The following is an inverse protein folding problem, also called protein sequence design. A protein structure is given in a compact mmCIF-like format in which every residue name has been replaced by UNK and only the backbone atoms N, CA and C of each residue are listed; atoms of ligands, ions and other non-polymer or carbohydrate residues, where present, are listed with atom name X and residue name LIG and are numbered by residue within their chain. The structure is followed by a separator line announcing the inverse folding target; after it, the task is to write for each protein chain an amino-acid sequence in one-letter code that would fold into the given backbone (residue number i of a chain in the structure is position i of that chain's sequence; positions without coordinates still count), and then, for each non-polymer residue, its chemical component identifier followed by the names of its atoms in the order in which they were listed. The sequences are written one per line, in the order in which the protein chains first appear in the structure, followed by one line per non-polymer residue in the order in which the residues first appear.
data_IF_505196818637
#
_entry.id   IF_505196818637
#
_cell.length_a   1.000
_cell.length_b   1.000
_cell.length_c   1.000
_cell.angle_alpha   90.00
_cell.angle_beta   90.00
_cell.angle_gamma   90.00
#
_symmetry.space_group_name_H-M   'P 1'
#
loop_
_entity.id
_entity.type
_entity.pdbx_description
1 polymer ?
#
# COMPACT_ATOMS: atom_id res chain seq x y z
N UNK A 1 25.35 -13.14 9.58
CA UNK A 1 25.52 -11.53 10.40
C UNK A 1 25.19 -10.47 9.35
N UNK A 2 24.17 -10.43 9.14
CA UNK A 2 23.92 -9.10 8.06
C UNK A 2 23.44 -8.51 8.62
N UNK A 3 24.31 -6.70 8.92
CA UNK A 3 24.94 -5.89 9.51
C UNK A 3 23.16 -4.92 9.08
N UNK A 4 22.50 -4.49 9.99
CA UNK A 4 21.30 -3.40 9.96
C UNK A 4 21.91 -1.81 9.84
N UNK A 5 21.87 -2.11 9.06
CA UNK A 5 22.28 -0.30 8.56
C UNK A 5 21.48 -0.20 7.37
N UNK A 6 20.70 0.44 7.25
CA UNK A 6 19.76 0.83 6.44
C UNK A 6 19.11 0.11 5.06
N UNK A 7 17.87 -0.03 5.53
CA UNK A 7 16.97 0.12 4.34
C UNK A 7 17.21 1.48 3.86
N UNK A 8 18.47 2.02 3.79
CA UNK A 8 18.46 3.12 2.74
C UNK A 8 18.07 3.24 0.98
N UNK A 9 16.19 3.11 0.93
CA UNK A 9 16.11 3.50 -0.20
C UNK A 9 16.55 4.69 -0.64
N UNK A 10 17.93 4.31 -0.94
CA UNK A 10 18.72 5.69 -1.66
C UNK A 10 18.38 7.37 -1.31
N UNK A 11 19.12 6.96 0.65
CA UNK A 11 18.91 8.09 0.98
C UNK A 11 17.98 8.12 2.26
N UNK A 12 16.51 8.12 1.59
CA UNK A 12 16.01 7.39 2.44
C UNK A 12 15.10 6.81 3.48
N UNK A 13 14.96 6.13 4.30
CA UNK A 13 14.70 5.65 5.63
C UNK A 13 13.28 4.67 5.26
N UNK A 14 13.32 3.16 5.18
CA UNK A 14 11.96 2.84 5.43
C UNK A 14 10.97 3.67 6.60
N UNK A 15 11.65 3.78 7.69
CA UNK A 15 10.80 4.68 8.82
C UNK A 15 10.01 5.50 8.38
N UNK A 16 10.82 6.51 7.33
CA UNK A 16 10.83 7.99 6.91
C UNK A 16 9.47 7.83 5.80
N UNK A 17 9.57 6.74 4.74
CA UNK A 17 8.48 6.62 4.04
C UNK A 17 7.43 6.22 4.76
N UNK A 18 7.96 5.07 5.70
CA UNK A 18 6.05 4.90 6.41
C UNK A 18 5.35 6.09 7.24
N UNK A 19 6.70 6.55 8.03
CA UNK A 19 5.95 8.25 8.54
C UNK A 19 5.24 9.07 7.52
N UNK A 20 6.01 9.01 6.36
CA UNK A 20 5.17 10.00 5.37
C UNK A 20 3.58 9.51 4.95
N UNK A 21 3.53 7.82 5.05
CA UNK A 21 2.58 7.33 4.16
C UNK A 21 1.12 7.13 5.92
N UNK A 22 1.84 7.05 7.07
CA UNK A 22 1.07 7.84 8.22
C UNK A 22 0.27 9.24 8.54
N UNK A 23 1.25 9.75 7.55
CA UNK A 23 1.17 11.33 7.78
C UNK A 23 -0.20 11.24 6.41
N UNK A 24 -0.15 10.51 5.52
CA UNK A 24 -1.36 10.32 4.69
C UNK A 24 -2.79 10.17 5.41
N UNK A 25 -3.09 9.73 6.37
CA UNK A 25 -3.94 9.94 7.19
C UNK A 25 -4.23 10.69 7.39
N UNK A 26 -3.89 12.05 7.84
CA UNK A 26 -3.88 13.07 8.71
C UNK A 26 -4.37 14.21 7.44
N UNK A 27 -5.08 15.09 8.48
CA UNK A 27 -5.53 15.91 7.48
C UNK A 27 -4.86 17.38 7.65
N UNK A 28 -4.16 17.29 8.49
CA UNK A 28 -3.20 18.16 8.77
C UNK A 28 -2.08 18.26 8.52
N UNK A 29 -1.52 19.04 7.67
CA UNK A 29 0.01 19.32 6.68
C UNK A 29 1.09 20.02 8.08
N UNK A 30 1.78 18.36 7.81
CA UNK A 30 3.02 18.57 8.56
C UNK A 30 4.39 18.02 7.40
N UNK A 31 5.50 18.75 8.27
CA UNK A 31 6.88 17.67 7.59
C UNK A 31 7.36 16.67 8.11
N UNK A 32 7.80 15.77 7.71
CA UNK A 32 8.08 14.47 7.69
C UNK A 32 9.77 14.68 7.66
N UNK A 33 10.48 14.64 8.83
CA UNK A 33 12.27 14.57 8.70
C UNK A 33 12.17 15.70 8.07
N UNK A 34 13.44 15.62 6.85
CA UNK A 34 14.45 16.47 6.17
C UNK A 34 12.90 16.91 4.50
N UNK A 35 11.98 16.28 5.03
CA UNK A 35 10.81 16.71 3.41
C UNK A 35 9.88 17.08 3.97
N UNK A 36 9.67 18.61 3.05
CA UNK A 36 8.28 19.09 3.36
C UNK A 36 7.49 18.87 2.84
N UNK A 37 6.31 18.51 3.06
CA UNK A 37 5.00 18.72 2.64
C UNK A 37 4.67 19.69 1.81
N UNK A 38 4.34 19.17 0.42
CA UNK A 38 4.15 21.05 -0.13
C UNK A 38 2.82 20.96 -0.53
N UNK A 39 2.06 19.71 -0.71
CA UNK A 39 0.67 19.51 -1.48
C UNK A 39 -0.40 18.53 -1.02
N UNK A 40 -1.37 18.38 -0.86
CA UNK A 40 -2.80 17.45 -0.63
C UNK A 40 -3.61 17.98 -1.40
N UNK A 41 -4.41 15.98 -1.62
CA UNK A 41 -4.98 16.03 -2.80
C UNK A 41 -6.11 15.64 -1.59
N UNK A 42 -7.28 15.44 -2.04
CA UNK A 42 -8.74 14.70 -1.97
C UNK A 42 -8.92 14.65 0.02
N UNK A 43 -8.69 15.55 0.47
CA UNK A 43 -9.08 15.78 2.22
C UNK A 43 -10.51 15.93 2.14
N UNK A 44 -10.70 17.14 1.19
CA UNK A 44 -12.15 17.42 1.33
C UNK A 44 -13.31 16.44 0.85
N UNK A 45 -13.03 15.01 0.44
CA UNK A 45 -13.97 14.65 -0.29
C UNK A 45 -13.87 13.17 0.08
N UNK A 46 -14.95 11.91 -0.49
CA UNK A 46 -14.85 10.84 -0.24
C UNK A 46 -13.85 10.25 -1.62
N UNK A 47 -13.10 9.30 -1.11
CA UNK A 47 -12.13 8.73 -2.63
C UNK A 47 -10.63 8.93 -1.79
N UNK A 48 -9.83 8.61 -2.82
CA UNK A 48 -8.26 8.84 -3.08
C UNK A 48 -8.23 10.09 -2.26
N UNK A 49 -6.71 9.96 -1.30
CA UNK A 49 -5.95 10.78 -0.53
C UNK A 49 -4.35 10.57 -0.90
N UNK A 50 -3.98 11.73 -1.04
CA UNK A 50 -2.68 11.37 -1.20
C UNK A 50 -1.58 12.98 -0.60
N UNK A 51 -0.39 12.81 0.10
CA UNK A 51 -0.02 13.66 -0.30
C UNK A 51 1.71 14.58 -0.67
N UNK A 52 2.19 15.07 -0.49
CA UNK A 52 3.49 14.71 -1.91
C UNK A 52 4.22 15.72 -0.88
N UNK A 53 6.06 14.78 -0.65
CA UNK A 53 6.64 15.25 0.21
C UNK A 53 7.80 15.50 -1.08
N UNK A 54 8.35 17.13 -0.49
CA UNK A 54 9.94 17.37 -1.45
C UNK A 54 10.89 17.00 -0.47
N UNK A 55 11.97 16.79 -0.92
CA UNK A 55 13.43 16.56 -0.39
C UNK A 55 14.30 17.07 -1.28
N UNK A 56 15.41 17.04 -1.05
CA UNK A 56 16.65 17.68 -1.72
C UNK A 56 16.78 17.18 -3.20
N UNK A 57 16.70 15.64 -3.35
CA UNK A 57 16.90 14.66 -4.39
C UNK A 57 15.77 14.54 -4.60
N UNK A 58 14.82 14.51 -4.15
CA UNK A 58 13.90 13.64 -3.94
C UNK A 58 12.14 13.83 -4.10
N UNK A 59 11.25 13.76 -4.60
CA UNK A 59 10.08 13.93 -4.16
C UNK A 59 9.13 12.17 -4.17
N UNK A 60 8.44 12.36 -3.06
CA UNK A 60 7.64 11.39 -1.89
C UNK A 60 6.34 11.56 -2.35
N UNK A 61 5.32 10.91 -2.94
CA UNK A 61 3.95 10.68 -2.76
C UNK A 61 3.59 9.63 -2.53
N UNK A 62 2.87 10.09 -1.00
CA UNK A 62 2.45 8.60 -0.01
C UNK A 62 0.92 9.13 -0.05
N UNK A 63 0.41 7.42 -0.54
CA UNK A 63 -1.20 7.62 -0.52
C UNK A 63 -2.06 6.81 0.57
N UNK A 64 -2.73 7.17 0.85
CA UNK A 64 -3.76 7.02 1.92
C UNK A 64 -4.23 5.64 2.00
N UNK A 65 -3.89 4.42 2.73
CA UNK A 65 -4.65 3.60 2.59
C UNK A 65 -6.14 3.44 3.40
N UNK A 66 -6.79 2.75 3.66
CA UNK A 66 -7.69 2.69 4.39
C UNK A 66 -8.58 3.31 5.72
N UNK A 67 -9.57 3.98 5.57
CA UNK A 67 -10.38 4.20 6.69
C UNK A 67 -11.44 3.55 6.76
N UNK A 68 -11.43 2.02 8.20
CA UNK A 68 -12.40 1.50 8.70
C UNK A 68 -13.66 2.03 8.46
N UNK A 69 -14.41 0.99 7.72
CA UNK A 69 -15.80 1.26 7.76
C UNK A 69 -16.83 -0.33 8.18
N UNK A 70 -17.29 -0.34 9.20
CA UNK A 70 -17.97 -1.50 9.42
C UNK A 70 -19.82 -1.04 9.70
N UNK A 71 -20.05 -1.91 9.50
CA UNK A 71 -22.02 -1.62 9.99
C UNK A 71 -22.40 -0.26 9.20
N UNK A 72 -22.12 0.22 8.27
CA UNK A 72 -22.76 1.20 7.58
C UNK A 72 -22.26 2.48 8.32
N UNK A 73 -21.23 2.15 9.32
CA UNK A 73 -20.48 3.29 10.06
C UNK A 73 -19.26 3.50 9.49
N UNK A 74 -18.55 4.57 8.74
CA UNK A 74 -17.39 5.28 8.47
C UNK A 74 -16.70 5.69 9.66
N UNK A 75 -15.28 5.11 10.22
CA UNK A 75 -14.95 5.94 10.95
C UNK A 75 -13.64 6.98 10.51
N UNK A 76 -14.42 7.63 9.50
CA UNK A 76 -13.92 8.57 8.66
C UNK A 76 -13.89 8.82 7.08
N UNK A 77 -14.28 10.12 6.93
CA UNK A 77 -15.18 10.67 5.39
C UNK A 77 -14.52 9.55 4.41
N UNK A 78 -14.05 8.80 4.44
CA UNK A 78 -13.17 7.87 3.10
C UNK A 78 -13.83 6.47 3.53
N UNK A 79 -14.17 6.23 4.61
CA UNK A 79 -14.11 4.46 4.50
C UNK A 79 -14.82 3.70 3.47
N UNK A 80 -15.89 4.90 2.88
CA UNK A 80 -17.26 3.99 2.16
C UNK A 80 -16.31 3.28 0.72
N UNK A 81 -16.05 4.48 0.16
CA UNK A 81 -14.79 4.24 -1.16
C UNK A 81 -13.58 3.20 -0.86
N UNK A 82 -12.64 3.52 0.30
CA UNK A 82 -11.99 2.70 0.57
C UNK A 82 -12.21 1.05 0.31
N UNK A 83 -13.37 0.87 1.34
CA UNK A 83 -13.89 -0.63 1.57
C UNK A 83 -14.03 -1.06 0.02
N UNK A 84 -14.96 -0.36 -1.38
CA UNK A 84 -15.62 -0.42 -2.12
C UNK A 84 -14.34 -1.13 -2.92
N UNK A 85 -12.66 -0.44 -2.54
CA UNK A 85 -11.86 -0.17 -3.80
C UNK A 85 -11.13 -1.46 -3.09
N UNK A 86 -11.08 -1.93 -1.54
CA UNK A 86 -10.68 -3.00 -1.00
C UNK A 86 -10.86 -4.19 -1.78
N UNK A 87 -12.34 -4.39 -1.86
CA UNK A 87 -13.24 -5.61 -2.07
C UNK A 87 -12.88 -5.52 -3.72
N UNK A 88 -12.71 -4.49 -4.45
CA UNK A 88 -12.53 -4.81 -5.62
C UNK A 88 -10.63 -5.21 -5.84
N UNK A 89 -9.57 -4.99 -5.36
CA UNK A 89 -8.46 -5.29 -5.50
C UNK A 89 -8.15 -6.55 -5.26
N UNK A 90 -8.51 -6.85 -3.84
CA UNK A 90 -8.57 -8.02 -2.82
C UNK A 90 -9.35 -9.00 -3.48
N UNK A 91 -10.10 -9.21 -3.86
CA UNK A 91 -10.51 -10.37 -4.16
C UNK A 91 -10.77 -11.16 -5.80
N UNK A 92 -10.26 -12.08 -5.95
CA UNK A 92 -10.19 -12.89 -7.46
C UNK A 92 -11.44 -13.33 -7.75
N UNK A 93 -11.41 -12.98 -9.30
CA UNK A 93 -12.47 -13.66 -9.86
C UNK A 93 -12.79 -15.13 -9.93
N UNK A 94 -13.47 -16.09 -10.31
CA UNK A 94 -13.96 -17.42 -10.32
C UNK A 94 -13.00 -17.26 -11.73
N UNK A 95 -12.39 -18.74 -12.28
CA UNK A 95 -11.33 -18.87 -12.80
C UNK A 95 -12.69 -19.22 -14.49
N UNK A 96 -12.25 -18.17 -15.41
CA UNK A 96 -13.35 -18.42 -16.65
C UNK A 96 -14.06 -17.18 -16.33
N UNK A 97 -14.95 -16.54 -16.00
CA UNK A 97 -15.24 -15.44 -15.73
C UNK A 97 -14.85 -14.19 -15.95
N UNK A 98 -14.64 -14.10 -17.72
CA UNK A 98 -14.56 -13.28 -18.04
C UNK A 98 -15.56 -11.21 -17.54
N UNK A 99 -16.49 -11.43 -17.37
CA UNK A 99 -17.73 -10.85 -17.06
C UNK A 99 -17.08 -10.04 -15.33
N UNK A 100 -17.02 -11.35 -14.78
CA UNK A 100 -16.59 -10.68 -13.75
C UNK A 100 -15.01 -9.58 -13.51
N UNK A 101 -14.25 -10.03 -14.53
CA UNK A 101 -12.72 -9.07 -14.50
C UNK A 101 -13.60 -8.02 -15.12
N UNK A 102 -14.10 -7.77 -16.16
CA UNK A 102 -14.86 -6.91 -16.54
C UNK A 102 -15.71 -5.62 -15.94
N UNK A 103 -16.57 -5.98 -15.26
CA UNK A 103 -17.81 -5.14 -13.85
C UNK A 103 -16.21 -4.68 -13.04
N UNK A 104 -15.37 -5.71 -12.55
CA UNK A 104 -14.43 -5.18 -11.87
C UNK A 104 -13.37 -4.01 -12.24
N UNK A 105 -13.21 -3.76 -13.39
CA UNK A 105 -12.64 -2.66 -14.46
C UNK A 105 -13.31 -1.56 -14.18
N UNK A 106 -14.66 -1.29 -14.94
CA UNK A 106 -15.79 -0.60 -14.67
C UNK A 106 -15.82 -0.26 -13.25
N UNK A 107 -16.14 -0.69 -12.35
CA UNK A 107 -16.40 -0.31 -10.74
C UNK A 107 -14.75 0.64 -10.30
N UNK A 108 -13.86 0.02 -10.56
CA UNK A 108 -12.48 0.63 -10.26
C UNK A 108 -12.04 2.35 -10.92
N UNK A 109 -12.90 1.89 -12.37
CA UNK A 109 -12.71 3.73 -13.06
C UNK A 109 -13.57 4.32 -12.50
N UNK A 110 -15.15 3.62 -12.07
CA UNK A 110 -15.74 4.66 -11.01
C UNK A 110 -15.22 5.46 -9.79
N UNK A 111 -14.48 4.33 -8.76
CA UNK A 111 -14.34 4.91 -7.93
C UNK A 111 -13.13 6.16 -7.99
N UNK A 112 -12.70 6.01 -9.55
CA UNK A 112 -11.44 7.34 -9.44
C UNK A 112 -10.26 6.94 -9.17
N UNK A 113 -9.78 6.12 -7.77
CA UNK A 113 -8.62 6.31 -7.29
C UNK A 113 -7.14 5.57 -8.11
N UNK A 114 -7.27 5.28 -9.58
CA UNK A 114 -6.28 4.68 -10.33
C UNK A 114 -6.00 6.27 -11.18
N UNK A 115 -6.97 6.39 -11.89
CA UNK A 115 -7.66 8.16 -12.75
C UNK A 115 -6.82 9.40 -11.72
N UNK A 116 -7.05 9.11 -10.83
CA UNK A 116 -6.65 10.68 -10.00
C UNK A 116 -5.40 10.26 -10.03
N UNK A 117 -4.78 8.93 -9.22
CA UNK A 117 -3.39 9.16 -8.88
C UNK A 117 -2.44 9.19 -10.07
N UNK A 118 -2.94 8.61 -11.24
CA UNK A 118 -2.09 8.84 -12.57
C UNK A 118 -2.22 10.57 -13.04
N UNK A 119 -3.15 11.33 -12.73
CA UNK A 119 -3.30 12.68 -12.90
C UNK A 119 -1.74 13.22 -11.73
N UNK A 120 -2.37 12.76 -10.72
CA UNK A 120 -0.94 13.50 -9.97
C UNK A 120 0.28 13.09 -9.85
N UNK A 121 0.89 11.73 -10.65
CA UNK A 121 1.78 11.36 -11.19
C UNK A 121 2.34 11.92 -12.08
N UNK A 122 1.96 12.10 -13.27
CA UNK A 122 2.05 12.62 -13.86
C UNK A 122 1.82 14.17 -14.32
N UNK A 123 1.74 14.67 -13.61
CA UNK A 123 1.60 16.22 -12.73
C UNK A 123 3.05 16.34 -12.02
N UNK A 124 3.05 15.57 -11.23
CA UNK A 124 4.52 15.55 -10.37
C UNK A 124 5.57 15.25 -11.74
N UNK A 125 5.97 14.43 -12.17
CA UNK A 125 6.48 14.19 -13.49
C UNK A 125 7.23 15.06 -14.37
N UNK A 126 6.14 16.32 -14.25
CA UNK A 126 6.32 17.41 -15.11
C UNK A 126 6.71 18.86 -14.41
N UNK A 127 6.65 18.46 -13.03
CA UNK A 127 6.89 20.00 -12.29
C UNK A 127 8.39 19.51 -11.40
N UNK A 128 8.58 18.60 -11.35
CA UNK A 128 9.60 17.74 -10.60
C UNK A 128 11.27 17.28 -11.66
N UNK A 129 12.02 17.76 -10.97
CA UNK A 129 13.19 17.22 -11.99
C UNK A 129 13.59 16.36 -11.17
N UNK A 130 13.55 16.11 -9.93
CA UNK A 130 14.07 14.92 -8.86
C UNK A 130 13.44 13.77 -8.98
N UNK A 131 13.93 12.73 -8.47
CA UNK A 131 13.44 11.40 -8.56
C UNK A 131 11.82 10.95 -7.55
N UNK A 132 10.89 10.99 -8.16
CA UNK A 132 9.58 10.68 -7.72
C UNK A 132 9.25 9.00 -6.89
N UNK A 133 9.53 9.15 -5.87
CA UNK A 133 9.25 7.42 -5.69
C UNK A 133 7.57 7.53 -4.74
N UNK A 134 6.67 6.43 -4.74
CA UNK A 134 5.75 6.10 -4.31
C UNK A 134 5.91 5.50 -3.12
N UNK A 135 4.66 5.82 -2.12
CA UNK A 135 4.68 4.39 -0.61
C UNK A 135 3.12 4.98 -0.01
N UNK A 136 3.03 3.70 0.30
CA UNK A 136 2.22 3.74 1.02
C UNK A 136 1.18 2.59 2.08
N UNK A 137 0.37 2.94 2.98
CA UNK A 137 0.18 1.97 3.25
C UNK A 137 -1.37 0.68 3.16
N UNK A 138 -1.36 -0.39 3.82
CA UNK A 138 -2.48 -0.86 3.37
C UNK A 138 -2.94 -0.46 1.43
N UNK A 139 -4.10 -0.54 1.80
CA UNK A 139 -4.73 -0.08 0.02
C UNK A 139 -3.77 1.31 -0.71
N UNK A 140 -3.25 1.85 -0.39
CA UNK A 140 -2.28 3.19 -0.43
C UNK A 140 -0.91 2.50 -0.60
N UNK A 141 -0.66 1.15 -0.29
CA UNK A 141 0.81 0.92 -0.60
C UNK A 141 0.63 -0.29 -2.20
N UNK A 142 -0.62 -0.72 -2.05
CA UNK A 142 -0.99 -1.44 -3.29
C UNK A 142 -1.39 -0.37 -4.46
N UNK A 143 -2.08 1.13 -4.39
CA UNK A 143 -1.92 1.99 -5.05
C UNK A 143 -0.29 2.08 -5.34
N UNK A 144 0.57 2.34 -4.59
CA UNK A 144 1.66 2.88 -4.91
C UNK A 144 2.45 1.98 -5.54
N UNK A 145 2.67 0.43 -5.43
CA UNK A 145 2.95 -0.44 -6.35
C UNK A 145 2.39 -0.66 -7.74
N UNK A 146 0.83 -0.88 -7.96
CA UNK A 146 0.37 -0.55 -9.23
C UNK A 146 0.64 0.59 -9.97
N UNK A 147 0.64 1.74 -9.85
CA UNK A 147 1.49 2.83 -9.76
C UNK A 147 3.05 2.83 -10.61
N UNK A 148 3.93 2.31 -9.48
CA UNK A 148 5.07 1.95 -9.66
C UNK A 148 5.42 1.09 -10.65
N UNK A 149 4.54 -0.10 -11.08
CA UNK A 149 5.05 -0.85 -12.39
C UNK A 149 4.31 0.39 -13.13
N UNK A 150 3.37 0.93 -13.54
CA UNK A 150 2.91 1.41 -14.46
C UNK A 150 3.30 2.31 -15.04
N UNK A 151 4.19 3.52 -14.27
CA UNK A 151 5.45 4.36 -14.52
C UNK A 151 6.36 3.98 -14.32
N UNK A 152 7.06 3.20 -14.35
CA UNK A 152 8.50 2.91 -13.88
C UNK A 152 8.89 3.50 -12.59
N UNK A 153 8.56 3.91 -11.43
CA UNK A 153 8.78 3.93 -10.85
C UNK A 153 9.43 3.28 -9.47
N UNK A 154 10.43 3.70 -8.61
CA UNK A 154 9.81 3.22 -7.21
C UNK A 154 8.81 3.66 -6.38
N UNK A 155 8.65 2.23 -6.03
CA UNK A 155 7.74 2.33 -4.89
C UNK A 155 7.84 0.93 -3.66
N UNK A 156 7.59 1.68 -2.70
CA UNK A 156 7.83 1.18 -1.06
C UNK A 156 6.27 1.05 -0.63
N UNK A 157 5.78 -0.03 -0.43
CA UNK A 157 4.31 -0.43 -0.42
C UNK A 157 4.40 -1.34 1.04
N UNK A 158 3.93 -0.48 2.27
CA UNK A 158 3.74 -1.06 3.60
C UNK A 158 2.88 -1.87 4.11
N UNK A 159 2.62 -3.19 4.77
CA UNK A 159 1.28 -4.17 4.96
C UNK A 159 0.37 -4.14 3.62
N UNK A 160 0.59 -3.75 2.22
CA UNK A 160 -0.36 -4.08 1.04
C UNK A 160 -1.02 -5.47 1.15
N UNK A 161 -1.77 -5.67 0.83
CA UNK A 161 -2.17 -6.81 0.80
C UNK A 161 -1.84 -7.27 -0.82
N UNK A 162 -2.10 -8.52 -1.49
CA UNK A 162 -1.51 -8.84 -2.25
C UNK A 162 -1.98 -7.95 -3.72
N UNK A 163 -1.54 -7.71 -4.37
CA UNK A 163 -1.96 -6.82 -5.49
C UNK A 163 -1.52 -7.20 -6.71
N UNK A 164 -1.00 -8.72 -7.09
CA UNK A 164 -0.71 -8.78 -8.21
C UNK A 164 -1.76 -9.16 -9.43
N UNK A 165 -2.57 -9.75 -8.63
CA UNK A 165 -3.99 -10.46 -9.62
C UNK A 165 -4.71 -9.17 -10.40
N UNK A 166 -4.85 -7.92 -9.48
CA UNK A 166 -5.30 -6.70 -10.20
C UNK A 166 -4.67 -5.82 -10.86
N UNK A 167 -3.33 -5.85 -10.98
CA UNK A 167 -2.76 -5.44 -12.25
C UNK A 167 -3.03 -6.47 -13.83
N UNK A 168 -2.86 -7.49 -13.14
CA UNK A 168 -3.18 -8.61 -14.40
C UNK A 168 -4.43 -8.15 -15.15
N UNK A 169 -5.52 -7.73 -14.15
CA UNK A 169 -6.82 -7.59 -14.86
C UNK A 169 -6.88 -6.53 -15.61
N UNK A 170 -6.18 -5.36 -14.80
CA UNK A 170 -6.07 -3.78 -15.32
C UNK A 170 -5.16 -3.88 -16.56
N UNK A 171 -4.77 -4.88 -17.17
CA UNK A 171 -3.72 -5.28 -18.12
C UNK A 171 -2.16 -4.37 -18.03
N UNK A 172 -1.46 -4.13 -16.32
CA UNK A 172 -0.54 -3.47 -16.81
C UNK A 172 0.48 -4.59 -17.10
N UNK A 173 1.41 -3.46 -18.05
CA UNK A 173 2.47 -4.57 -18.08
C UNK A 173 3.72 -4.54 -17.08
N UNK A 174 4.12 -6.31 -17.22
CA UNK A 174 5.24 -6.58 -16.50
C UNK A 174 6.58 -5.74 -17.04
N UNK A 175 6.64 -4.74 -15.72
CA UNK A 175 8.15 -4.11 -15.86
C UNK A 175 8.94 -4.76 -15.07
N UNK A 176 10.44 -4.17 -15.14
CA UNK A 176 11.25 -4.57 -14.09
C UNK A 176 11.25 -3.67 -13.37
N UNK A 177 10.26 -4.06 -11.85
CA UNK A 177 9.48 -3.39 -10.86
C UNK A 177 10.55 -3.57 -10.04
N UNK A 178 11.19 -1.87 -9.68
CA UNK A 178 11.51 -1.37 -8.54
C UNK A 178 10.54 -1.57 -7.19
N UNK A 179 10.24 -2.25 -7.11
CA UNK A 179 8.65 -2.22 -5.95
C UNK A 179 9.07 -2.85 -5.31
N UNK A 180 9.01 -2.63 -3.91
CA UNK A 180 9.35 -3.32 -2.22
C UNK A 180 8.39 -3.29 -1.60
N UNK A 181 7.38 -4.45 -0.69
CA UNK A 181 6.79 -4.55 0.08
C UNK A 181 7.63 -5.09 1.25
N UNK A 182 7.18 -4.57 2.25
CA UNK A 182 7.41 -4.48 3.67
C UNK A 182 6.30 -4.32 4.75
N UNK A 183 6.01 -5.27 5.56
CA UNK A 183 5.02 -6.07 6.44
C UNK A 183 5.56 -6.80 7.86
N UNK A 184 4.71 -6.84 8.55
CA UNK A 184 4.61 -8.27 9.62
C UNK A 184 4.22 -9.37 9.10
N UNK A 185 5.35 -10.01 9.52
CA UNK A 185 4.72 -11.90 9.00
C UNK A 185 3.35 -12.43 9.64
N UNK A 186 3.05 -11.75 10.66
CA UNK A 186 1.51 -12.28 11.30
C UNK A 186 0.77 -11.23 11.19
N UNK A 187 0.60 -10.10 10.16
CA UNK A 187 -0.02 -9.11 9.42
C UNK A 187 -1.07 -10.04 8.76
N UNK A 188 -2.36 -10.68 8.88
CA UNK A 188 -3.07 -11.59 8.25
C UNK A 188 -3.28 -10.43 6.84
N UNK A 189 -3.62 -9.32 7.01
CA UNK A 189 -3.73 -8.74 5.57
C UNK A 189 -2.55 -8.44 5.26
N UNK A 190 -1.49 -8.05 5.32
CA UNK A 190 -0.30 -8.79 4.39
C UNK A 190 0.46 -10.20 3.81
N UNK A 191 0.00 -10.82 4.49
CA UNK A 191 -0.21 -12.37 4.23
C UNK A 191 -1.17 -12.53 3.09
N UNK A 192 -2.30 -12.54 3.19
CA UNK A 192 -4.11 -12.78 2.51
C UNK A 192 -4.38 -13.66 3.08
N UNK A 193 -3.99 -13.63 4.60
CA UNK A 193 -4.76 -14.64 5.73
C UNK A 193 -5.92 -13.91 5.86
N UNK A 194 -6.63 -12.91 5.88
CA UNK A 194 -7.62 -12.24 6.78
C UNK A 194 -8.62 -13.00 7.04
N UNK A 195 -9.06 -14.29 6.45
CA UNK A 195 -10.09 -15.16 6.37
C UNK A 195 -11.76 -14.56 7.21
N UNK A 196 -12.39 -15.17 7.93
CA UNK A 196 -13.48 -14.78 8.36
C UNK A 196 -13.84 -13.48 9.19
N UNK A 197 -12.94 -12.99 9.51
CA UNK A 197 -12.79 -12.09 10.12
C UNK A 197 -12.84 -10.72 9.52
N UNK A 198 -11.96 -10.45 8.35
CA UNK A 198 -12.10 -9.35 7.16
C UNK A 198 -13.41 -9.61 6.79
N UNK A 199 -14.31 -10.80 6.80
CA UNK A 199 -15.79 -11.05 6.08
C UNK A 199 -16.83 -10.46 6.95
N UNK A 200 -16.04 -10.80 8.63
CA UNK A 200 -17.37 -9.79 8.97
C UNK A 200 -17.18 -8.25 9.17
N UNK A 201 -16.07 -8.04 8.70
CA UNK A 201 -15.89 -6.46 8.51
C UNK A 201 -16.56 -6.04 7.32
N UNK A 202 -17.04 -7.02 6.48
CA UNK A 202 -17.88 -6.48 5.49
C UNK A 202 -16.19 -6.22 4.15
N UNK A 203 -14.74 -6.83 3.90
CA UNK A 203 -13.75 -6.90 3.52
C UNK A 203 -14.09 -8.05 2.97
N UNK A 204 -13.57 -8.22 1.40
CA UNK A 204 -13.04 -9.47 0.85
C UNK A 204 -12.00 -9.48 0.30
N UNK A 205 -10.88 -10.02 1.12
CA UNK A 205 -9.35 -9.47 0.92
C UNK A 205 -8.84 -11.44 1.12
N UNK A 206 -8.31 -12.27 0.15
CA UNK A 206 -7.74 -13.33 -0.25
C UNK A 206 -6.75 -13.31 -0.99
N UNK A 207 -6.27 -12.37 -1.58
CA UNK A 207 -4.95 -11.88 -2.48
C UNK A 207 -4.10 -12.61 -1.72
N UNK A 208 -2.73 -13.27 -1.80
CA UNK A 208 -1.75 -13.72 -1.67
C UNK A 208 -0.20 -13.06 -2.43
N UNK A 209 -0.26 -12.91 -3.26
CA UNK A 209 0.50 -13.02 -4.30
C UNK A 209 0.99 -10.99 -5.13
N UNK A 210 1.98 -10.09 -4.44
CA UNK A 210 2.53 -8.86 -4.61
C UNK A 210 3.24 -8.90 -5.88
N UNK A 211 3.44 -7.74 -6.42
CA UNK A 211 4.41 -7.12 -7.71
C UNK A 211 5.40 -6.80 -6.63
N UNK A 212 6.89 -7.13 -7.56
CA UNK A 212 8.03 -7.06 -7.23
C UNK A 212 8.68 -7.67 -6.07
N UNK A 213 9.43 -7.14 -4.87
CA UNK A 213 9.81 -8.12 -3.84
C UNK A 213 9.28 -8.17 -2.63
N UNK A 214 9.30 -8.85 -2.02
CA UNK A 214 8.73 -9.09 -0.76
C UNK A 214 9.60 -9.08 0.99
N UNK A 215 9.03 -8.24 1.66
CA UNK A 215 10.00 -8.57 3.44
C UNK A 215 8.67 -9.11 3.99
N UNK A 216 8.65 -10.26 4.79
CA UNK A 216 7.68 -9.09 6.09
C UNK A 216 9.36 -9.87 7.29
N UNK A 217 8.37 -8.71 8.53
CA UNK A 217 9.61 -8.58 9.58
C UNK A 217 8.60 -9.46 10.54
N UNK A 218 9.36 -10.62 10.99
CA UNK A 218 8.39 -11.32 12.26
C UNK A 218 8.83 -10.93 13.37
N UNK A 219 7.75 -10.62 14.26
CA UNK A 219 7.94 -10.32 15.70
C UNK A 219 7.59 -11.51 16.36
N UNK A 220 6.87 -12.51 16.45
CA UNK A 220 7.22 -14.13 17.26
C UNK A 220 7.81 -14.55 17.10
N UNK A 221 8.83 -15.09 18.45
CA UNK A 221 9.94 -16.36 18.60
C UNK A 221 9.86 -17.58 17.81
N UNK A 222 8.31 -17.68 18.21
CA UNK A 222 7.83 -19.17 17.75
C UNK A 222 7.95 -19.41 16.32
N UNK A 223 8.38 -21.10 16.27
CA UNK A 223 7.92 -21.58 14.76
C UNK A 223 6.38 -21.46 13.92
N UNK A 224 5.29 -21.45 14.80
CA UNK A 224 4.06 -21.39 14.34
C UNK A 224 3.78 -19.97 14.57
N UNK A 225 3.28 -18.90 13.57
CA UNK A 225 2.91 -17.73 13.26
C UNK A 225 1.69 -17.82 13.38
N UNK A 226 1.14 -16.67 14.60
CA UNK A 226 -0.31 -16.70 14.96
C UNK A 226 -0.68 -15.32 14.05
N UNK A 227 -1.34 -15.29 13.21
CA UNK A 227 -1.71 -14.28 12.26
C UNK A 227 -2.56 -13.34 13.04
N UNK A 228 -2.65 -12.28 13.07
CA UNK A 228 -3.88 -11.18 13.33
C UNK A 228 -3.77 -9.77 12.76
N UNK A 229 -5.36 -9.14 12.55
CA UNK A 229 -5.50 -8.02 12.14
C UNK A 229 -4.83 -6.84 12.94
N UNK A 230 -4.59 -6.92 14.45
CA UNK A 230 -3.94 -6.08 15.16
C UNK A 230 -2.33 -5.70 14.81
N UNK A 231 -1.56 -6.82 13.71
CA UNK A 231 -0.57 -6.64 13.48
C UNK A 231 -0.51 -5.25 11.98
N UNK A 232 -1.46 -5.57 11.47
CA UNK A 232 -2.05 -4.39 10.00
C UNK A 232 -1.86 -2.56 10.56
N UNK A 233 -1.67 -2.54 11.85
CA UNK A 233 -1.23 -0.72 11.98
C UNK A 233 0.15 -0.47 12.05
N UNK A 234 -0.27 0.45 11.05
CA UNK A 234 1.21 1.23 10.54
C UNK A 234 2.34 1.67 11.43
N UNK A 235 1.69 2.12 12.71
CA UNK A 235 2.17 2.27 13.63
C UNK A 235 2.93 1.03 14.24
N UNK A 236 2.88 -0.10 14.40
CA UNK A 236 3.11 -1.36 14.92
C UNK A 236 4.21 -1.55 14.04
N UNK A 237 4.18 -1.33 12.69
CA UNK A 237 5.54 -1.60 11.57
C UNK A 237 6.48 -1.01 12.05
N UNK A 238 5.77 0.56 11.88
CA UNK A 238 7.19 1.35 12.34
C UNK A 238 7.85 1.56 13.63
N UNK A 239 7.28 0.69 14.91
CA UNK A 239 7.76 0.23 15.99
C UNK A 239 8.91 -1.19 15.48
N UNK A 240 8.27 -1.76 14.73
CA UNK A 240 9.21 -2.98 14.24
C UNK A 240 10.14 -2.56 13.31
N UNK A 241 10.25 -2.26 12.22
CA UNK A 241 11.80 -0.97 11.81
C UNK A 241 12.87 -0.75 12.79
N UNK A 242 12.29 -0.07 13.89
CA UNK A 242 13.01 0.67 14.67
C UNK A 242 13.87 -0.45 14.99
N UNK A 243 13.77 -1.80 15.43
CA UNK A 243 14.46 -2.76 16.57
C UNK A 243 15.48 -2.86 15.39
N UNK A 244 16.37 -3.02 16.49
CA UNK A 244 18.21 -3.50 16.12
C UNK A 244 18.12 -4.95 15.64
N UNK A 245 17.24 -5.84 15.97
CA UNK A 245 17.71 -7.28 15.48
C UNK A 245 15.84 -7.57 15.22
N UNK A 246 15.42 -7.74 13.70
CA UNK A 246 14.17 -8.35 12.85
C UNK A 246 14.83 -9.19 11.97
N UNK A 247 14.14 -10.48 12.22
CA UNK A 247 13.91 -11.90 11.46
C UNK A 247 13.22 -11.57 10.14
N UNK A 248 13.96 -11.40 8.96
CA UNK A 248 13.53 -11.05 7.58
C UNK A 248 12.72 -12.54 7.21
N UNK A 249 12.11 -12.43 6.48
CA UNK A 249 11.07 -13.55 5.30
C UNK A 249 11.08 -12.83 4.40
N UNK A 250 10.78 -13.66 2.87
CA UNK A 250 9.91 -13.65 1.90
C UNK A 250 8.65 -14.42 1.73
N UNK A 251 7.56 -13.34 1.44
CA UNK A 251 6.13 -13.82 1.72
C UNK A 251 6.25 -14.54 0.43
N UNK A 252 5.97 -16.20 0.26
CA UNK A 252 5.17 -17.11 -0.83
C UNK A 252 4.10 -16.48 -0.95
N UNK A 253 3.98 -16.55 -2.88
CA UNK A 253 3.07 -16.50 -3.37
C UNK A 253 2.14 -17.64 -3.55
N UNK A 254 0.88 -17.88 -2.76
CA UNK A 254 -0.04 -19.03 -2.89
C UNK A 254 -0.67 -19.42 -3.55
N UNK A 255 -0.58 -18.72 -4.71
CA UNK A 255 -2.05 -18.44 -5.89
C UNK A 255 -3.08 -17.24 -4.96
N UNK A 256 -3.79 -16.84 -6.14
CA UNK A 256 -5.01 -16.06 -6.40
C UNK A 256 -5.98 -16.73 -6.16
#
# INVERSE_FOLDING_TARGET
MLLIFLLKVCGLSAEGLLEMSIEAYKKEQRDVQDYKMIYSYGYERDGLRAKIFKGVNKVVIAIKGTTLYFHGIGLGPTGHKDREMDNLMFWVCPKGEEDCEYKKKVKIDKLKYIYDLEKIIRTAKKVFQEEIILTGHSLGGALASLMGQKFDLQAIAFSSPGEKYISEVLGFRYTNTKILHIGICEDSLYVGDCGYLCSLMGYSINTTCHLGQTVCLRVQETENIIENVKYHRAEVLLEQLQKKETKKFEIECKGY
#
